data_IF_301207265102
#
_entry.id   IF_301207265102
#
_cell.length_a   1.000
_cell.length_b   1.000
_cell.length_c   1.000
_cell.angle_alpha   90.00
_cell.angle_beta   90.00
_cell.angle_gamma   90.00
#
_symmetry.space_group_name_H-M   'P 1'
#
loop_
_entity.id
_entity.type
_entity.pdbx_description
1 polymer ?
#
# COMPACT_ATOMS: atom_id res chain seq x y z
N UNK A 1 8.64 -1.05 4.23
CA UNK A 1 7.31 -1.92 4.01
C UNK A 1 6.34 -0.80 4.80
N UNK A 2 5.19 -1.30 4.19
CA UNK A 2 3.63 -0.45 4.87
C UNK A 2 3.31 -1.20 6.01
N UNK A 3 3.50 -0.68 6.89
CA UNK A 3 3.00 -0.85 8.45
C UNK A 3 2.02 -0.52 9.03
N UNK A 4 1.41 0.24 8.63
CA UNK A 4 -0.13 1.24 9.44
C UNK A 4 -1.08 1.27 8.64
N UNK A 5 -1.63 0.14 7.85
CA UNK A 5 -2.99 -0.01 7.56
C UNK A 5 -3.43 -0.74 9.17
N UNK A 6 -2.82 -0.92 10.15
CA UNK A 6 -3.64 -1.21 10.99
C UNK A 6 -3.94 0.04 12.03
N UNK A 7 -3.44 1.43 12.07
CA UNK A 7 -3.56 2.35 12.66
C UNK A 7 -4.36 3.38 12.36
N UNK A 8 -4.41 2.88 10.97
CA UNK A 8 -5.80 3.80 10.29
C UNK A 8 -6.93 3.33 10.58
N UNK A 9 -6.54 1.95 10.76
CA UNK A 9 -8.24 0.96 10.43
C UNK A 9 -8.87 1.09 12.02
N UNK A 10 -8.21 1.21 13.03
CA UNK A 10 -7.91 1.35 14.59
C UNK A 10 -8.20 2.81 15.27
N UNK A 11 -8.03 3.90 14.45
CA UNK A 11 -8.31 5.03 14.93
C UNK A 11 -10.02 5.21 14.81
N UNK A 12 -10.01 5.73 16.36
CA UNK A 12 -11.57 6.36 16.50
C UNK A 12 -11.77 7.72 15.54
N UNK A 13 -12.51 7.87 14.53
CA UNK A 13 -13.18 8.51 13.53
C UNK A 13 -14.65 8.92 14.44
N UNK A 14 -15.31 9.91 13.96
CA UNK A 14 -16.40 10.88 14.01
C UNK A 14 -17.28 11.10 12.63
N UNK A 15 -17.85 11.15 12.13
CA UNK A 15 -18.76 11.54 11.48
C UNK A 15 -18.75 13.49 11.84
N UNK A 16 -18.94 14.17 10.69
CA UNK A 16 -19.54 15.54 11.09
C UNK A 16 -20.83 15.45 12.12
N UNK A 17 -21.32 14.21 11.86
CA UNK A 17 -22.46 14.47 13.14
C UNK A 17 -22.80 13.95 13.85
N UNK A 18 -21.33 13.69 14.41
CA UNK A 18 -21.00 13.33 15.69
C UNK A 18 -21.47 11.87 16.12
N UNK A 19 -21.72 11.17 15.13
CA UNK A 19 -21.86 9.66 15.36
C UNK A 19 -19.75 8.77 14.94
N UNK A 20 -20.03 7.71 15.83
CA UNK A 20 -18.68 7.05 15.23
C UNK A 20 -18.87 6.66 13.90
N UNK A 21 -17.61 7.17 13.50
CA UNK A 21 -16.91 6.12 12.09
C UNK A 21 -17.39 5.05 11.65
N UNK A 22 -17.74 4.77 10.93
CA UNK A 22 -17.48 3.10 10.34
C UNK A 22 -16.31 2.80 10.20
N UNK A 23 -16.20 1.39 10.36
CA UNK A 23 -14.53 1.08 10.46
C UNK A 23 -14.51 0.61 8.58
N UNK A 24 -13.17 1.33 7.89
CA UNK A 24 -13.58 1.38 6.91
C UNK A 24 -11.34 1.52 6.80
N UNK A 25 -11.44 0.39 5.65
CA UNK A 25 -9.78 0.58 4.99
C UNK A 25 -9.51 1.96 4.12
N UNK A 26 -8.70 2.32 4.24
CA UNK A 26 -8.55 2.90 3.03
C UNK A 26 -8.61 2.34 1.72
N UNK A 27 -8.90 3.19 0.73
CA UNK A 27 -9.90 2.57 -0.99
C UNK A 27 -8.74 2.02 -1.81
N UNK A 28 -9.07 1.68 -2.75
CA UNK A 28 -7.74 0.74 -3.68
C UNK A 28 -6.66 1.84 -4.32
N UNK A 29 -5.69 1.79 -4.56
CA UNK A 29 -4.54 2.29 -4.99
C UNK A 29 -4.02 1.63 -6.39
N UNK A 30 -3.54 1.89 -7.43
CA UNK A 30 -3.58 1.38 -8.51
C UNK A 30 -1.76 1.32 -8.37
N UNK A 31 -0.68 0.67 -8.86
CA UNK A 31 0.63 0.25 -8.66
C UNK A 31 1.05 2.24 -8.97
N UNK A 32 2.15 2.61 -8.04
CA UNK A 32 2.48 4.03 -7.41
C UNK A 32 4.47 3.58 -7.29
N UNK A 33 5.22 4.61 -8.14
CA UNK A 33 4.62 4.66 -9.43
C UNK A 33 4.25 3.94 -10.46
N UNK A 34 3.92 3.99 -11.43
CA UNK A 34 3.35 3.15 -12.57
C UNK A 34 4.33 2.37 -13.08
N UNK A 35 4.97 1.55 -12.58
CA UNK A 35 5.90 0.84 -13.27
C UNK A 35 5.20 -0.65 -14.15
N UNK A 36 4.67 -0.82 -14.32
CA UNK A 36 3.67 -2.09 -15.08
C UNK A 36 4.37 -2.56 -16.59
N UNK A 37 5.11 -0.90 -17.30
CA UNK A 37 5.51 -1.50 -18.49
C UNK A 37 7.04 -1.26 -18.16
N UNK A 38 7.43 -0.62 -17.19
CA UNK A 38 8.93 -0.37 -17.69
C UNK A 38 10.38 0.16 -16.22
N UNK A 39 9.54 -0.96 -15.16
CA UNK A 39 10.22 -1.54 -13.82
C UNK A 39 10.97 0.28 -13.08
N UNK A 40 11.44 -0.02 -12.41
CA UNK A 40 12.50 1.28 -11.88
C UNK A 40 13.62 1.53 -12.26
N UNK A 41 14.57 0.65 -13.65
CA UNK A 41 15.38 0.94 -13.86
C UNK A 41 15.30 1.66 -15.66
N UNK A 42 14.09 1.62 -16.07
CA UNK A 42 14.06 2.69 -17.12
C UNK A 42 14.10 3.78 -16.80
N UNK A 43 14.73 4.54 -18.15
CA UNK A 43 15.01 6.01 -18.20
C UNK A 43 13.90 6.71 -17.77
N UNK A 44 12.50 6.36 -17.95
CA UNK A 44 11.28 6.71 -17.49
C UNK A 44 11.01 7.31 -15.71
N UNK A 45 11.31 6.32 -15.40
CA UNK A 45 11.58 6.43 -13.76
C UNK A 45 12.73 6.50 -12.93
N UNK A 46 13.82 6.25 -14.06
CA UNK A 46 15.24 6.48 -13.24
C UNK A 46 15.92 7.37 -14.22
N UNK A 47 16.05 9.03 -13.73
CA UNK A 47 16.84 9.93 -14.51
C UNK A 47 18.06 10.13 -14.27
N UNK A 48 18.76 9.63 -13.60
CA UNK A 48 20.30 9.91 -12.87
C UNK A 48 20.98 7.91 -12.73
N UNK A 49 20.21 7.23 -13.47
CA UNK A 49 20.51 5.85 -13.92
C UNK A 49 21.14 5.08 -12.85
N UNK A 50 20.71 5.00 -11.56
CA UNK A 50 21.06 4.36 -9.83
C UNK A 50 20.01 3.10 -10.21
N UNK A 51 19.69 3.03 -10.51
CA UNK A 51 18.06 1.38 -10.63
C UNK A 51 17.43 1.81 -9.48
N UNK A 52 17.04 2.97 -9.32
CA UNK A 52 15.61 3.18 -8.58
C UNK A 52 14.93 4.01 -9.44
N UNK A 53 13.74 3.93 -8.46
CA UNK A 53 12.26 5.18 -9.05
C UNK A 53 12.92 6.33 -8.20
N UNK A 54 12.88 7.38 -9.12
CA UNK A 54 12.90 9.03 -8.89
C UNK A 54 11.40 9.00 -7.73
N UNK A 55 11.74 10.13 -6.71
CA UNK A 55 10.61 10.28 -6.11
C UNK A 55 9.81 11.85 -7.04
N UNK A 56 8.74 11.07 -7.23
CA UNK A 56 7.49 12.17 -7.74
C UNK A 56 6.29 12.44 -6.45
N UNK A 57 6.29 13.32 -5.21
CA UNK A 57 5.62 13.33 -4.59
C UNK A 57 4.36 13.06 -4.79
N UNK A 58 4.05 14.34 -6.22
CA UNK A 58 2.60 13.83 -6.27
C UNK A 58 1.67 12.95 -6.60
N UNK A 59 2.23 12.27 -6.92
CA UNK A 59 1.82 10.74 -6.76
C UNK A 59 1.69 10.07 -5.42
N UNK A 60 2.37 10.20 -4.59
CA UNK A 60 1.87 9.89 -3.18
C UNK A 60 0.94 10.78 -2.57
N UNK A 61 1.31 12.31 -2.54
CA UNK A 61 0.25 13.05 -2.17
C UNK A 61 -1.07 13.47 -2.21
N UNK A 62 -1.25 12.95 -3.61
CA UNK A 62 -2.35 12.80 -4.37
C UNK A 62 -3.18 11.74 -4.18
N UNK A 63 -2.59 10.78 -3.39
CA UNK A 63 -3.30 9.56 -3.51
C UNK A 63 -3.85 9.74 -1.95
N UNK A 64 -5.62 9.21 -2.21
CA UNK A 64 -6.39 9.32 -0.62
C UNK A 64 -5.93 7.88 0.26
N UNK A 65 -5.20 6.79 -0.52
CA UNK A 65 -4.88 5.56 -0.04
C UNK A 65 -3.52 6.37 0.81
N UNK A 66 -2.59 6.75 -0.36
CA UNK A 66 -0.77 6.64 0.64
C UNK A 66 -1.15 7.78 1.90
N UNK A 67 -2.07 9.20 1.43
CA UNK A 67 -2.54 9.85 2.92
C UNK A 67 -2.90 9.13 4.02
N UNK A 68 -3.55 8.03 3.72
CA UNK A 68 -4.36 7.72 4.67
C UNK A 68 -4.01 6.72 5.44
N UNK A 69 -2.56 6.08 4.58
CA UNK A 69 -1.60 5.13 5.22
C UNK A 69 -0.48 5.74 5.89
N UNK A 70 -0.65 7.07 5.41
CA UNK A 70 0.56 7.95 6.23
C UNK A 70 1.96 7.37 5.08
N UNK A 71 1.90 6.93 4.26
CA UNK A 71 3.03 6.09 3.75
C UNK A 71 3.50 7.14 2.57
N UNK A 72 5.03 7.38 2.39
CA UNK A 72 5.35 7.97 1.31
C UNK A 72 7.10 7.78 1.33
N UNK A 73 7.31 7.55 0.23
CA UNK A 73 8.84 7.29 -0.03
C UNK A 73 10.18 8.23 0.75
N UNK A 74 10.97 8.21 1.31
CA UNK A 74 11.53 9.53 1.92
C UNK A 74 12.72 10.04 0.50
N UNK A 75 12.96 9.22 -0.27
CA UNK A 75 14.07 9.63 -1.10
C UNK A 75 13.22 8.15 -2.35
N UNK A 76 14.74 8.07 -3.44
CA UNK A 76 14.67 7.04 -4.46
C UNK A 76 14.64 5.85 -3.73
N UNK A 77 14.22 5.11 -4.75
CA UNK A 77 13.72 3.72 -4.20
C UNK A 77 13.13 2.64 -5.63
N UNK A 78 13.67 1.21 -4.94
CA UNK A 78 13.24 0.10 -5.23
C UNK A 78 12.08 -0.31 -6.04
N UNK A 79 11.11 0.05 -4.97
CA UNK A 79 9.54 -1.05 -4.59
C UNK A 79 8.38 0.00 -5.11
N UNK A 80 7.62 -0.43 -6.56
CA UNK A 80 6.66 0.17 -6.54
C UNK A 80 5.24 -0.55 -5.66
N UNK A 81 4.33 0.27 -5.12
CA UNK A 81 3.36 -0.09 -3.77
C UNK A 81 2.42 0.18 -4.91
N UNK A 82 1.66 -1.17 -4.07
CA UNK A 82 0.04 -0.80 -4.61
C UNK A 82 -0.58 -1.23 -3.48
N UNK A 83 -2.37 -1.18 -2.98
CA UNK A 83 -2.95 -1.28 -2.32
C UNK A 83 -4.46 -1.91 -3.09
N UNK A 84 -4.99 -2.86 -2.70
CA UNK A 84 -5.98 -3.56 -3.50
C UNK A 84 -7.24 -3.56 -2.15
N UNK A 85 -8.00 -3.12 -2.18
CA UNK A 85 -9.28 -3.19 -1.03
C UNK A 85 -10.42 -3.74 -1.80
N UNK A 86 -11.01 -4.95 -1.08
CA UNK A 86 -12.08 -5.70 -1.39
C UNK A 86 -13.11 -6.04 -0.25
N UNK A 87 -14.63 -5.79 -0.28
CA UNK A 87 -15.50 -6.11 0.90
C UNK A 87 -15.48 -4.85 1.47
N UNK A 88 -16.46 -5.00 2.44
CA UNK A 88 -16.54 -4.08 3.50
C UNK A 88 -16.83 -4.25 4.79
N UNK A 89 -16.64 -3.60 5.94
CA UNK A 89 -16.54 -3.52 7.26
C UNK A 89 -15.96 -5.11 8.26
N UNK A 90 -16.82 -6.05 8.16
CA UNK A 90 -16.15 -7.27 9.11
C UNK A 90 -15.85 -8.26 7.53
N UNK A 91 -16.55 -7.84 6.18
CA UNK A 91 -15.78 -8.95 5.35
C UNK A 91 -15.19 -8.01 4.32
N UNK A 92 -14.16 -7.15 4.79
CA UNK A 92 -13.28 -6.26 3.88
C UNK A 92 -11.75 -6.90 3.89
N UNK A 93 -11.59 -7.22 2.69
CA UNK A 93 -9.91 -7.43 2.39
C UNK A 93 -9.16 -6.74 1.98
N UNK A 94 -7.93 -5.90 2.28
CA UNK A 94 -6.91 -5.30 1.22
C UNK A 94 -5.68 -6.44 1.47
N UNK A 95 -4.87 -5.72 0.15
CA UNK A 95 -3.95 -6.74 -0.13
C UNK A 95 -3.11 -5.66 -0.34
N UNK A 96 -1.58 -5.23 0.58
CA UNK A 96 -0.87 -4.04 0.32
C UNK A 96 0.28 -4.90 -0.50
N UNK A 97 1.01 -4.58 -1.65
CA UNK A 97 1.73 -5.36 -2.57
C UNK A 97 2.74 -4.19 -2.66
N UNK A 98 4.14 -4.58 -3.00
CA UNK A 98 5.16 -4.20 -3.77
C UNK A 98 5.93 -4.98 -4.46
N UNK A 99 6.29 -4.47 -5.11
CA UNK A 99 7.11 -4.57 -6.41
C UNK A 99 8.39 -4.11 -6.97
N UNK A 100 9.50 -4.71 -6.85
CA UNK A 100 10.30 -4.60 -7.47
C UNK A 100 11.39 -5.23 -8.52
N UNK A 101 12.16 -4.51 -9.13
CA UNK A 101 12.90 -5.07 -10.42
C UNK A 101 14.42 -4.98 -10.05
N UNK A 102 14.92 -5.91 -8.72
CA UNK A 102 16.27 -5.01 -8.69
C UNK A 102 17.64 -5.63 -9.66
N UNK A 103 17.72 -6.59 -10.73
CA UNK A 103 18.87 -6.77 -11.20
C UNK A 103 18.01 -5.97 -12.74
N UNK A 104 16.89 -5.89 -13.20
CA UNK A 104 16.63 -4.73 -14.12
C UNK A 104 16.66 -6.11 -15.71
N UNK A 105 16.14 -6.85 -14.98
CA UNK A 105 15.63 -8.35 -16.17
C UNK A 105 14.22 -8.16 -16.49
N UNK A 106 13.81 -7.38 -15.98
CA UNK A 106 12.03 -7.12 -16.43
C UNK A 106 11.10 -8.50 -15.38
N UNK A 107 11.72 -8.63 -14.16
CA UNK A 107 11.24 -9.99 -13.48
C UNK A 107 10.79 -9.23 -12.11
N UNK A 108 9.58 -9.53 -11.67
CA UNK A 108 9.38 -8.56 -10.13
C UNK A 108 9.55 -9.70 -9.14
N UNK A 109 10.58 -9.15 -7.83
CA UNK A 109 10.19 -9.53 -6.70
C UNK A 109 8.76 -8.94 -6.04
N UNK A 110 7.55 -9.81 -5.73
CA UNK A 110 6.84 -9.81 -5.06
C UNK A 110 6.54 -9.56 -3.67
N UNK A 111 6.17 -8.68 -2.93
CA UNK A 111 6.03 -8.75 -1.50
C UNK A 111 4.55 -8.14 -1.15
N UNK A 112 3.94 -9.39 -0.33
CA UNK A 112 2.52 -9.01 -0.21
C UNK A 112 2.03 -9.22 1.38
N UNK A 113 1.37 -8.28 1.62
CA UNK A 113 0.82 -8.19 3.12
C UNK A 113 -1.29 -8.27 3.13
N UNK A 114 -1.46 -8.96 4.19
CA UNK A 114 -3.03 -8.81 4.50
C UNK A 114 -3.59 -8.65 5.23
N UNK A 115 -4.63 -7.67 5.08
CA UNK A 115 -5.47 -8.11 6.35
C UNK A 115 -7.15 -7.87 6.12
N UNK A 116 -7.58 -8.50 7.09
CA UNK A 116 -8.74 -8.74 7.03
C UNK A 116 -10.19 -8.25 8.32
N UNK A 117 -11.35 -7.21 8.04
CA UNK A 117 -12.22 -6.59 9.28
C UNK A 117 -12.12 -7.93 10.09
N UNK A 118 -12.53 -7.47 11.13
CA UNK A 118 -13.24 -8.22 12.33
C UNK A 118 -14.52 -8.26 12.27
N UNK A 119 -15.16 -9.72 12.50
CA UNK A 119 -16.71 -8.91 13.06
C UNK A 119 -17.08 -8.35 14.35
N UNK A 120 -15.83 -8.31 15.20
CA UNK A 120 -16.28 -7.55 16.46
C UNK A 120 -15.75 -6.67 16.40
N UNK A 121 -16.00 -6.06 15.02
CA UNK A 121 -15.50 -4.51 14.83
C UNK A 121 -16.83 -4.02 15.25
N UNK A 122 -16.50 -2.41 16.26
CA UNK A 122 -17.73 -1.80 16.08
C UNK A 122 -17.76 -0.35 16.04
N UNK A 123 -18.56 0.60 15.13
CA UNK A 123 -18.35 1.97 14.81
C UNK A 123 -17.59 2.83 16.15
N UNK A 124 -16.46 3.13 16.08
CA UNK A 124 -15.73 3.48 16.77
C UNK A 124 -14.82 2.79 17.73
N UNK A 125 -15.01 1.54 17.40
CA UNK A 125 -13.69 0.34 17.83
C UNK A 125 -13.64 -0.77 17.04
N UNK A 126 -12.52 -0.04 15.76
CA UNK A 126 -12.25 -0.99 14.91
C UNK A 126 -11.53 -2.22 15.17
N UNK A 127 -11.67 -3.24 15.03
CA UNK A 127 -10.68 -4.79 15.04
C UNK A 127 -10.76 -5.54 13.62
N UNK A 128 -8.81 -5.75 13.42
CA UNK A 128 -8.61 -5.90 11.97
C UNK A 128 -8.09 -7.27 12.16
N UNK A 129 -7.99 -8.25 11.58
CA UNK A 129 -7.38 -9.37 11.66
C UNK A 129 -6.21 -9.32 10.56
N UNK A 130 -4.84 -9.38 11.26
CA UNK A 130 -3.69 -9.31 10.46
C UNK A 130 -3.15 -10.21 10.01
N UNK A 131 -2.21 -10.75 8.76
CA UNK A 131 -1.54 -11.62 8.76
C UNK A 131 -0.18 -11.09 8.44
N UNK A 132 1.03 -11.74 9.10
CA UNK A 132 2.44 -11.32 8.22
C UNK A 132 2.43 -11.28 6.98
N UNK A 133 3.28 -9.97 6.95
CA UNK A 133 3.55 -10.22 5.89
C UNK A 133 4.13 -11.37 4.89
N UNK A 134 4.30 -11.90 3.79
CA UNK A 134 4.83 -12.88 3.11
C UNK A 134 5.31 -12.75 2.23
N UNK A 135 6.24 -13.22 1.37
CA UNK A 135 6.89 -13.61 0.10
C UNK A 135 6.07 -14.29 -0.89
N UNK A 136 5.70 -13.54 -1.78
CA UNK A 136 5.24 -14.32 -2.93
C UNK A 136 5.50 -14.53 -4.30
N UNK A 137 6.66 -13.91 -4.88
CA UNK A 137 7.45 -14.70 -6.20
C UNK A 137 8.74 -14.19 -6.01
N UNK A 138 9.44 -15.14 -5.92
CA UNK A 138 11.00 -15.24 -6.37
C UNK A 138 11.54 -14.65 -7.35
N UNK A 139 12.43 -13.63 -7.24
CA UNK A 139 13.71 -13.66 -7.78
C UNK A 139 14.65 -14.66 -7.00
N UNK A 140 15.78 -15.19 -7.54
CA UNK A 140 16.45 -15.98 -6.86
C UNK A 140 17.62 -15.14 -6.93
N UNK A 141 18.27 -14.23 -5.52
CA UNK A 141 19.41 -13.49 -5.99
C UNK A 141 20.06 -14.18 -4.41
#
# INVERSE_FOLDING_TARGET
>A
MISRPAIHFRKRRMTPDGKPAPCEFPPSSPVTPNIKAHNCCSTAYDSDKNDRCDVNLTEWNDSPTWSKLFFQPAGQHYFAYEYRLSGTGANAKFTAAAYADLDCDGTFSTFERYGYGDPTSKPGNCAMKGSSAFYKNLETE
#
